data_IF_556539882670
#
_entry.id   IF_556539882670
#
_cell.length_a   1.000
_cell.length_b   1.000
_cell.length_c   1.000
_cell.angle_alpha   90.00
_cell.angle_beta   90.00
_cell.angle_gamma   90.00
#
_symmetry.space_group_name_H-M   'P 1'
#
loop_
_entity.id
_entity.type
_entity.pdbx_description
1 polymer ?
#
# COMPACT_ATOMS: atom_id res chain seq x y z
N UNK A 1 10.64 -10.05 3.55
CA UNK A 1 10.58 -9.03 2.19
C UNK A 1 9.36 -8.65 2.36
N UNK A 2 8.07 -7.43 2.86
CA UNK A 2 7.18 -6.84 2.82
C UNK A 2 6.56 -5.49 2.24
N UNK A 3 7.78 -5.73 1.37
CA UNK A 3 7.48 -4.55 0.51
C UNK A 3 6.67 -4.57 -0.53
N UNK A 4 5.78 -3.43 -1.61
CA UNK A 4 5.88 -3.53 -3.14
C UNK A 4 6.69 -4.36 -3.69
N UNK A 5 5.91 -5.22 -4.47
CA UNK A 5 6.75 -6.13 -5.51
C UNK A 5 5.83 -6.09 -6.76
N UNK A 6 6.95 -5.78 -8.17
CA UNK A 6 6.16 -5.88 -9.54
C UNK A 6 5.90 -7.31 -9.75
N UNK A 7 4.97 -7.76 -10.25
CA UNK A 7 4.82 -9.22 -11.10
C UNK A 7 4.07 -9.23 -12.22
N UNK A 8 3.85 -10.70 -12.79
CA UNK A 8 3.21 -10.45 -13.57
C UNK A 8 1.99 -10.80 -12.92
N UNK A 9 0.50 -10.71 -13.60
CA UNK A 9 -0.90 -10.69 -12.89
C UNK A 9 -0.88 -12.01 -11.65
N UNK A 10 -1.90 -11.44 -10.71
CA UNK A 10 -2.02 -12.92 -9.39
C UNK A 10 -2.02 -14.25 -9.84
N UNK A 11 -1.61 -14.54 -9.54
CA UNK A 11 -1.97 -16.38 -9.94
C UNK A 11 -2.80 -16.90 -8.77
N UNK A 12 -3.71 -17.60 -9.06
CA UNK A 12 -4.80 -18.11 -8.31
C UNK A 12 -4.40 -18.65 -6.90
N UNK A 13 -2.77 -19.01 -6.64
CA UNK A 13 -2.69 -19.36 -5.32
C UNK A 13 -2.07 -17.83 -4.66
N UNK A 14 -1.91 -16.71 -5.39
CA UNK A 14 -1.22 -15.56 -4.15
C UNK A 14 -2.83 -15.41 -3.93
N UNK A 15 -3.93 -15.09 -4.84
CA UNK A 15 -5.26 -15.11 -4.09
C UNK A 15 -6.06 -16.02 -3.18
N UNK A 16 -5.84 -17.33 -3.21
CA UNK A 16 -5.47 -18.07 -1.72
C UNK A 16 -4.68 -17.64 -0.64
N UNK A 17 -3.35 -16.92 -0.96
CA UNK A 17 -2.88 -16.73 0.24
C UNK A 17 -3.48 -15.70 0.95
N UNK A 18 -4.12 -14.68 0.00
CA UNK A 18 -4.91 -13.03 0.68
C UNK A 18 -5.94 -13.80 1.48
N UNK A 19 -6.85 -14.55 1.32
CA UNK A 19 -7.52 -15.09 2.21
C UNK A 19 -7.47 -15.88 3.00
N UNK A 20 -6.37 -16.27 2.70
CA UNK A 20 -6.10 -17.63 4.23
C UNK A 20 -5.06 -16.98 5.04
N UNK A 21 -4.60 -15.64 4.59
CA UNK A 21 -3.97 -14.55 5.82
C UNK A 21 -4.78 -13.69 6.22
N UNK A 22 -6.06 -13.41 6.23
CA UNK A 22 -7.30 -13.29 7.00
C UNK A 22 -7.87 -14.20 8.20
N UNK A 23 -8.14 -15.59 7.53
CA UNK A 23 -8.45 -16.92 8.52
C UNK A 23 -8.45 -17.97 8.03
N UNK A 24 -8.15 -19.20 8.25
CA UNK A 24 -8.27 -20.25 7.88
C UNK A 24 -9.44 -20.67 7.63
N UNK A 25 -9.64 -21.24 6.08
CA UNK A 25 -10.85 -21.73 5.56
C UNK A 25 -10.76 -22.93 4.50
N UNK A 26 -12.02 -23.69 4.48
CA UNK A 26 -12.20 -24.57 3.86
C UNK A 26 -11.97 -24.55 2.23
N UNK A 27 -12.29 -25.52 2.15
CA UNK A 27 -11.99 -26.04 0.39
C UNK A 27 -13.19 -25.28 -0.34
N UNK A 28 -14.52 -25.57 -0.14
CA UNK A 28 -15.81 -24.87 -0.21
C UNK A 28 -15.55 -23.13 -0.39
N UNK A 29 -14.79 -22.32 0.79
CA UNK A 29 -14.77 -21.12 0.68
C UNK A 29 -13.72 -20.79 -0.56
N UNK A 30 -12.59 -21.36 -0.19
CA UNK A 30 -11.53 -21.30 -1.64
C UNK A 30 -11.94 -21.53 -3.00
N UNK A 31 -13.00 -22.69 -3.09
CA UNK A 31 -13.40 -22.63 -4.51
C UNK A 31 -14.64 -21.74 -4.83
N UNK A 32 -15.22 -20.99 -3.81
CA UNK A 32 -16.07 -19.60 -4.30
C UNK A 32 -15.41 -18.71 -4.53
N UNK A 33 -14.29 -18.31 -3.25
CA UNK A 33 -13.99 -16.55 -3.73
C UNK A 33 -12.44 -16.66 -4.54
N UNK A 34 -11.59 -18.09 -4.62
CA UNK A 34 -10.40 -18.07 -5.50
C UNK A 34 -10.71 -18.49 -6.65
N UNK A 35 -11.34 -19.19 -6.46
CA UNK A 35 -11.49 -20.09 -8.28
C UNK A 35 -12.68 -19.50 -9.07
N UNK A 36 -14.00 -18.71 -8.45
CA UNK A 36 -14.68 -18.83 -9.07
C UNK A 36 -16.14 -19.43 -9.18
N UNK A 37 -16.10 -20.85 -8.29
CA UNK A 37 -16.50 -21.66 -8.39
C UNK A 37 -17.43 -21.88 -7.54
N UNK A 38 -18.77 -21.12 -7.36
CA UNK A 38 -19.53 -20.80 -5.98
C UNK A 38 -20.51 -22.21 -5.09
N UNK A 39 -21.09 -23.23 -6.64
CA UNK A 39 -21.56 -24.50 -6.37
C UNK A 39 -20.54 -25.75 -6.37
N UNK A 40 -19.41 -26.09 -6.39
CA UNK A 40 -18.57 -26.94 -6.41
C UNK A 40 -19.04 -28.13 -5.65
N UNK A 41 -19.12 -29.29 -6.01
CA UNK A 41 -19.17 -30.17 -5.02
C UNK A 41 -17.86 -30.37 -4.07
N UNK A 42 -17.85 -30.52 -2.74
CA UNK A 42 -17.07 -30.73 -1.33
C UNK A 42 -15.87 -31.61 -1.68
N UNK A 43 -15.99 -33.10 -2.16
CA UNK A 43 -15.30 -33.36 -2.87
C UNK A 43 -14.49 -32.81 -3.97
N UNK A 44 -14.90 -32.25 -5.14
CA UNK A 44 -14.57 -31.44 -5.89
C UNK A 44 -13.66 -29.98 -5.28
N UNK A 45 -13.96 -29.56 -4.92
CA UNK A 45 -13.30 -28.43 -3.85
C UNK A 45 -12.09 -28.38 -3.01
N UNK A 46 -12.13 -30.01 -2.49
CA UNK A 46 -11.28 -30.56 -1.76
C UNK A 46 -10.01 -30.99 -2.92
N UNK A 47 -10.63 -31.67 -4.01
CA UNK A 47 -9.47 -32.15 -4.85
C UNK A 47 -8.68 -30.38 -5.21
N UNK A 48 -9.61 -29.86 -5.75
CA UNK A 48 -9.12 -28.19 -6.48
C UNK A 48 -8.15 -27.51 -5.44
N UNK A 49 -8.43 -27.57 -3.83
CA UNK A 49 -7.44 -27.43 -3.37
C UNK A 49 -6.59 -27.72 -3.06
N UNK A 50 -6.21 -29.33 -2.86
CA UNK A 50 -4.89 -29.78 -2.71
C UNK A 50 -4.08 -29.50 -3.82
N UNK A 51 -4.59 -29.27 -5.39
CA UNK A 51 -3.74 -29.74 -6.09
C UNK A 51 -3.09 -27.78 -6.53
N UNK A 52 -4.39 -27.02 -6.11
CA UNK A 52 -3.88 -25.27 -6.28
C UNK A 52 -2.77 -25.34 -4.82
N UNK A 53 -2.60 -25.66 -3.99
CA UNK A 53 -1.79 -25.41 -2.49
C UNK A 53 -1.08 -26.80 -1.43
N UNK A 54 -1.50 -27.67 -2.20
CA UNK A 54 -0.60 -28.79 -1.48
C UNK A 54 1.11 -28.63 -2.15
N UNK A 55 1.30 -28.27 -2.82
CA UNK A 55 3.00 -27.51 -2.92
C UNK A 55 3.58 -26.79 -2.75
N UNK A 56 2.52 -26.02 -2.13
CA UNK A 56 2.95 -24.24 -1.50
C UNK A 56 3.39 -24.27 -0.62
N UNK A 57 4.74 -24.46 -0.06
CA UNK A 57 5.36 -24.51 1.19
C UNK A 57 4.97 -23.07 2.31
N UNK A 58 4.28 -22.20 1.66
CA UNK A 58 4.12 -21.43 2.86
C UNK A 58 2.45 -21.67 3.20
N UNK A 59 2.00 -22.68 2.68
CA UNK A 59 0.67 -23.31 3.01
C UNK A 59 0.41 -24.56 3.43
N UNK A 60 -0.32 -24.48 4.39
CA UNK A 60 -0.63 -26.36 4.90
C UNK A 60 -2.37 -26.49 5.31
N UNK A 61 -2.13 -27.65 5.40
CA UNK A 61 -3.29 -28.59 6.12
C UNK A 61 -3.74 -28.46 7.60
N UNK A 62 -4.57 -28.23 8.06
CA UNK A 62 -5.34 -28.51 9.84
C UNK A 62 -5.38 -29.93 9.95
N UNK A 63 -5.72 -30.39 11.07
CA UNK A 63 -6.25 -30.97 11.14
C UNK A 63 -7.91 -31.41 11.13
N UNK A 64 -8.37 -30.36 11.37
CA UNK A 64 -9.86 -30.12 10.77
C UNK A 64 -10.20 -29.56 9.74
N UNK A 65 -9.25 -30.02 8.71
CA UNK A 65 -9.36 -30.16 7.30
C UNK A 65 -9.21 -28.54 6.55
N UNK A 66 -9.47 -27.42 7.41
CA UNK A 66 -9.07 -25.88 6.75
C UNK A 66 -7.40 -25.87 6.65
N UNK A 67 -7.64 -25.13 5.26
CA UNK A 67 -6.12 -24.69 5.30
C UNK A 67 -5.66 -22.80 5.54
N UNK A 68 -4.43 -23.48 6.04
CA UNK A 68 -3.52 -22.10 6.77
C UNK A 68 -2.62 -21.87 6.06
N UNK A 69 -2.05 -20.56 6.73
CA UNK A 69 -1.00 -19.92 6.02
C UNK A 69 0.35 -20.49 7.32
N UNK A 70 1.53 -21.00 6.94
CA UNK A 70 2.55 -21.07 7.62
C UNK A 70 2.75 -20.01 8.71
N UNK A 71 2.66 -20.11 9.59
CA UNK A 71 2.91 -19.53 11.16
C UNK A 71 4.30 -18.37 10.94
N UNK A 72 5.11 -18.82 10.03
CA UNK A 72 6.58 -18.05 9.54
C UNK A 72 5.77 -17.16 8.76
N UNK A 73 4.90 -17.37 7.86
CA UNK A 73 4.55 -16.41 6.90
C UNK A 73 3.73 -15.08 7.90
N UNK A 74 3.05 -15.59 8.94
CA UNK A 74 2.46 -14.50 9.25
C UNK A 74 3.08 -13.37 10.40
N UNK A 75 4.80 -13.50 10.28
CA UNK A 75 5.53 -12.57 10.94
C UNK A 75 4.98 -11.28 9.90
N UNK A 76 4.49 -10.51 10.82
CA UNK A 76 4.07 -9.12 9.89
C UNK A 76 5.76 -8.08 10.84
N UNK A 77 6.45 -7.22 9.80
CA UNK A 77 7.71 -6.23 9.69
C UNK A 77 7.23 -5.60 11.34
N UNK A 78 8.19 -5.56 11.79
CA UNK A 78 8.09 -4.05 12.91
C UNK A 78 7.91 -2.50 11.91
N UNK A 79 7.32 -1.99 12.18
CA UNK A 79 7.06 -0.58 11.63
C UNK A 79 8.43 0.03 11.63
N UNK A 80 9.36 0.33 12.49
CA UNK A 80 10.89 0.77 12.81
C UNK A 80 11.67 -0.46 11.49
N UNK A 81 11.44 -1.51 11.13
CA UNK A 81 12.16 -2.04 10.03
C UNK A 81 11.30 -1.93 8.88
N UNK A 82 10.04 -1.01 8.69
CA UNK A 82 9.54 -0.81 7.25
C UNK A 82 10.07 0.48 6.59
N UNK A 83 10.42 0.24 5.06
CA UNK A 83 10.57 1.60 4.39
C UNK A 83 9.13 1.73 3.95
N UNK A 84 9.04 2.95 3.91
CA UNK A 84 7.25 3.50 3.38
C UNK A 84 7.93 3.99 2.00
N UNK A 85 7.12 4.02 1.29
CA UNK A 85 7.36 4.68 -0.36
C UNK A 85 6.24 5.50 0.11
N UNK A 86 6.12 6.71 0.09
CA UNK A 86 4.99 7.91 -0.19
C UNK A 86 4.39 8.50 -0.93
N UNK A 87 3.48 7.98 -1.99
CA UNK A 87 3.53 8.49 -3.06
C UNK A 87 1.92 9.51 -3.28
N UNK A 88 2.70 10.62 -3.95
CA UNK A 88 1.36 11.30 -4.73
C UNK A 88 1.84 11.85 -6.39
N UNK A 89 0.31 12.03 -6.59
CA UNK A 89 -0.07 12.02 -8.23
C UNK A 89 -0.94 13.15 -8.30
N UNK A 90 -0.94 13.91 -9.44
CA UNK A 90 -2.00 14.92 -9.40
C UNK A 90 -2.20 14.39 -11.02
N UNK A 91 -3.58 14.34 -11.72
CA UNK A 91 -4.05 13.12 -13.01
C UNK A 91 -4.69 14.35 -13.62
N UNK A 92 -5.12 14.10 -14.60
CA UNK A 92 -6.06 14.67 -15.49
C UNK A 92 -7.55 14.49 -15.07
N UNK A 93 -7.92 13.42 -14.25
CA UNK A 93 -9.22 13.55 -14.17
C UNK A 93 -9.20 12.43 -12.75
N UNK A 94 -10.70 11.66 -12.49
CA UNK A 94 -10.97 10.41 -11.08
C UNK A 94 -11.18 8.97 -11.77
N UNK A 95 -10.72 8.96 -12.75
CA UNK A 95 -11.08 8.00 -13.28
C UNK A 95 -10.01 6.72 -14.01
N UNK A 96 -9.13 6.60 -12.76
CA UNK A 96 -8.05 5.61 -13.13
C UNK A 96 -8.21 4.32 -14.12
N UNK A 97 -9.46 3.73 -14.21
CA UNK A 97 -9.63 2.68 -15.44
C UNK A 97 -10.22 3.22 -16.87
N UNK A 98 -10.44 4.42 -16.64
CA UNK A 98 -11.03 5.13 -17.53
C UNK A 98 -9.70 5.96 -19.00
N UNK A 99 -9.95 6.98 -19.40
CA UNK A 99 -8.99 7.81 -20.18
C UNK A 99 -8.32 8.64 -19.54
N UNK A 100 -8.11 8.92 -18.08
CA UNK A 100 -7.39 10.22 -17.16
C UNK A 100 -6.25 9.17 -16.81
N UNK A 101 -5.15 10.16 -16.86
CA UNK A 101 -4.08 10.02 -16.72
C UNK A 101 -3.25 10.25 -15.68
N UNK A 102 -2.33 9.91 -15.41
CA UNK A 102 -0.95 10.92 -14.46
C UNK A 102 -0.10 12.34 -15.20
N UNK A 103 -0.08 13.19 -14.49
CA UNK A 103 0.50 14.34 -15.24
C UNK A 103 1.52 14.94 -14.10
N UNK A 104 1.83 14.25 -12.95
CA UNK A 104 2.52 14.61 -11.89
C UNK A 104 3.12 13.77 -11.09
N UNK A 105 3.51 13.08 -11.05
CA UNK A 105 3.83 12.03 -9.53
C UNK A 105 4.93 12.19 -8.76
N UNK A 106 5.55 11.70 -7.68
CA UNK A 106 6.59 11.66 -7.05
C UNK A 106 6.58 10.60 -6.16
N UNK A 107 7.98 10.49 -5.35
CA UNK A 107 7.87 9.03 -4.31
C UNK A 107 8.73 9.64 -3.63
N UNK A 108 8.78 10.08 -2.20
CA UNK A 108 9.17 10.16 -1.06
C UNK A 108 9.85 8.75 -0.06
N UNK A 109 10.74 8.38 0.15
CA UNK A 109 10.93 6.86 1.00
C UNK A 109 11.28 7.74 2.53
N UNK A 110 10.54 6.75 3.33
CA UNK A 110 10.35 7.27 4.83
C UNK A 110 11.32 5.90 5.37
N UNK A 111 12.12 6.08 6.17
CA UNK A 111 12.45 5.00 6.80
C UNK A 111 13.21 5.59 7.93
N UNK A 112 12.63 4.93 8.72
CA UNK A 112 12.90 5.40 10.86
C UNK A 112 12.80 7.06 10.81
N UNK A 113 13.67 8.07 10.45
CA UNK A 113 13.59 9.43 11.46
C UNK A 113 14.50 9.90 9.99
N UNK A 114 14.64 9.56 8.54
CA UNK A 114 15.43 9.56 7.16
C UNK A 114 13.61 9.84 6.03
N UNK A 115 13.80 10.51 5.43
CA UNK A 115 12.93 10.94 4.50
C UNK A 115 13.75 11.24 3.39
N UNK A 116 13.79 11.19 1.98
CA UNK A 116 14.26 11.57 0.86
C UNK A 116 13.97 11.21 -0.29
N UNK A 117 13.60 12.24 -1.41
CA UNK A 117 12.71 12.18 -2.58
C UNK A 117 13.50 11.41 -3.01
N UNK A 118 12.80 10.17 -3.66
CA UNK A 118 14.00 9.00 -4.24
C UNK A 118 12.98 8.93 -6.13
N UNK A 119 12.28 9.39 -6.22
CA UNK A 119 11.55 9.99 -7.84
C UNK A 119 10.53 11.26 -7.61
N UNK A 120 11.22 11.76 -8.61
CA UNK A 120 9.56 12.96 -9.23
C UNK A 120 9.75 13.43 -10.63
N UNK A 121 8.74 13.23 -11.64
CA UNK A 121 8.28 13.22 -12.68
C UNK A 121 7.25 14.24 -12.90
N UNK A 122 7.03 15.02 -13.98
CA UNK A 122 6.11 15.29 -14.64
C UNK A 122 6.07 14.12 -15.57
N UNK A 123 4.63 14.22 -16.32
CA UNK A 123 4.52 12.84 -17.22
C UNK A 123 3.57 13.54 -18.14
N UNK A 124 3.89 13.47 -19.42
CA UNK A 124 2.81 13.58 -20.76
C UNK A 124 1.60 12.84 -20.63
N UNK A 125 0.77 13.08 -20.73
CA UNK A 125 -0.67 12.44 -20.76
C UNK A 125 -1.03 11.96 -22.31
N UNK A 126 -0.36 12.32 -23.24
CA UNK A 126 -0.73 12.51 -24.36
C UNK A 126 -1.59 12.95 -25.03
N UNK A 127 -2.28 13.74 -24.46
CA UNK A 127 -3.87 14.68 -24.40
C UNK A 127 -3.87 15.74 -24.22
N UNK A 128 -4.64 17.00 -24.06
CA UNK A 128 -5.00 17.87 -23.33
C UNK A 128 -4.97 17.90 -21.82
N UNK A 129 -5.04 18.93 -20.69
CA UNK A 129 -5.38 18.09 -19.46
C UNK A 129 -6.55 19.27 -19.50
N UNK A 130 -7.71 19.06 -18.87
CA UNK A 130 -9.32 19.64 -18.62
C UNK A 130 -8.50 20.90 -17.88
N UNK A 131 -8.81 22.06 -18.37
CA UNK A 131 -9.10 23.51 -17.97
C UNK A 131 -9.26 23.58 -16.47
N UNK A 132 -10.49 22.89 -15.56
CA UNK A 132 -10.71 22.33 -14.21
C UNK A 132 -9.68 22.16 -13.31
N UNK A 133 -8.45 20.58 -13.83
CA UNK A 133 -7.76 20.47 -13.76
C UNK A 133 -6.39 21.23 -13.57
N UNK A 134 -5.91 21.63 -14.56
CA UNK A 134 -5.12 23.08 -14.46
C UNK A 134 -4.94 24.01 -13.21
N UNK A 135 -6.64 24.50 -13.03
CA UNK A 135 -7.24 25.53 -12.19
C UNK A 135 -6.30 24.93 -10.79
N UNK A 136 -7.13 23.75 -10.61
CA UNK A 136 -6.54 22.95 -8.89
C UNK A 136 -4.66 22.98 -8.71
N UNK A 137 -4.15 22.13 -9.83
CA UNK A 137 -2.94 21.56 -10.20
C UNK A 137 -1.98 22.89 -10.64
N UNK A 138 -2.67 23.64 -11.19
CA UNK A 138 -1.33 24.21 -12.07
C UNK A 138 -0.68 23.86 -12.80
N UNK A 139 -0.99 22.98 -13.21
CA UNK A 139 -0.29 21.92 -14.68
C UNK A 139 -0.46 22.18 -15.64
N UNK A 140 -0.19 22.99 -16.53
CA UNK A 140 -0.15 23.35 -17.92
C UNK A 140 0.00 22.10 -19.03
N UNK A 141 -0.73 22.41 -20.32
CA UNK A 141 0.12 21.17 -21.17
C UNK A 141 1.36 21.88 -21.53
N UNK A 142 1.61 23.12 -21.43
CA UNK A 142 2.91 23.60 -21.88
C UNK A 142 3.78 23.13 -20.89
N UNK A 143 3.67 22.31 -19.41
CA UNK A 143 4.47 22.17 -19.01
C UNK A 143 4.67 20.97 -18.95
N UNK A 144 3.59 19.65 -19.10
CA UNK A 144 3.78 18.14 -19.89
C UNK A 144 4.15 17.79 -20.80
N UNK A 145 4.31 19.08 -22.04
CA UNK A 145 4.78 18.70 -23.59
C UNK A 145 5.75 18.33 -23.73
N UNK A 146 7.15 18.40 -23.28
CA UNK A 146 8.14 17.64 -23.11
C UNK A 146 8.77 16.82 -22.15
N UNK A 147 7.64 16.70 -20.94
CA UNK A 147 7.77 15.54 -20.37
C UNK A 147 7.56 14.48 -21.16
N UNK A 148 8.53 13.07 -20.42
CA UNK A 148 8.13 11.53 -20.52
C UNK A 148 6.51 11.43 -20.54
N UNK A 149 6.06 10.35 -21.68
CA UNK A 149 4.60 9.56 -21.10
C UNK A 149 5.53 8.58 -20.25
N UNK A 150 4.08 8.03 -18.92
CA UNK A 150 4.74 7.24 -18.53
C UNK A 150 5.44 5.83 -18.68
N UNK A 151 5.68 5.49 -19.69
CA UNK A 151 5.90 4.36 -20.31
C UNK A 151 7.81 4.08 -20.07
N UNK A 152 8.27 5.55 -20.21
CA UNK A 152 9.61 5.77 -20.17
C UNK A 152 10.12 6.26 -18.81
N UNK A 153 9.28 6.44 -17.75
CA UNK A 153 9.13 6.26 -16.26
C UNK A 153 8.71 5.12 -15.69
N UNK A 154 7.97 4.30 -16.08
CA UNK A 154 7.71 2.87 -15.21
C UNK A 154 9.04 2.18 -14.68
N UNK A 155 9.65 2.15 -14.94
CA UNK A 155 10.86 1.18 -14.89
C UNK A 155 11.41 1.94 -13.08
N UNK A 156 11.67 3.53 -13.63
CA UNK A 156 12.22 4.04 -12.47
C UNK A 156 11.19 3.91 -11.43
N UNK A 157 10.01 4.42 -11.15
CA UNK A 157 9.07 4.08 -10.53
C UNK A 157 8.93 2.96 -9.59
N UNK A 158 8.78 1.52 -10.48
CA UNK A 158 8.88 0.63 -9.96
C UNK A 158 10.28 0.48 -9.04
N UNK A 159 11.33 0.91 -9.47
CA UNK A 159 12.46 0.56 -8.68
C UNK A 159 12.18 1.29 -7.63
N UNK A 160 11.96 2.87 -7.45
CA UNK A 160 11.35 3.57 -6.49
C UNK A 160 9.93 2.95 -5.89
N UNK A 161 9.36 1.71 -5.73
CA UNK A 161 8.29 1.20 -4.85
C UNK A 161 9.05 -0.25 -4.81
N UNK A 162 9.75 -0.53 -4.79
CA UNK A 162 10.28 -1.95 -4.61
C UNK A 162 10.49 -2.33 -3.20
N UNK A 163 9.98 -3.21 -2.63
CA UNK A 163 10.65 -3.11 -1.69
C UNK A 163 9.54 -2.68 -0.51
N UNK A 164 8.93 -1.81 -0.32
CA UNK A 164 8.48 -0.34 0.12
C UNK A 164 6.53 -1.10 0.15
N UNK A 165 6.58 -0.04 1.56
CA UNK A 165 5.12 -0.36 2.13
C UNK A 165 4.51 1.40 1.15
N UNK A 166 3.47 0.75 0.42
CA UNK A 166 2.77 1.85 -0.75
C UNK A 166 2.39 2.69 0.89
N UNK A 167 2.19 4.39 0.26
CA UNK A 167 1.61 5.14 1.24
C UNK A 167 1.13 6.05 0.45
N UNK A 168 -0.24 6.91 0.94
CA UNK A 168 -0.75 7.72 0.34
C UNK A 168 -1.53 8.62 0.96
N UNK A 169 -1.91 9.97 0.89
CA UNK A 169 -2.81 10.92 1.41
C UNK A 169 -4.16 10.59 1.04
N UNK A 170 -5.62 9.51 0.89
CA UNK A 170 -6.39 9.27 0.29
C UNK A 170 -5.51 7.71 -0.74
N UNK A 171 -4.56 7.02 0.07
CA UNK A 171 -4.16 6.00 -0.97
C UNK A 171 -4.99 5.20 -2.03
N UNK A 172 -6.25 5.35 -1.85
CA UNK A 172 -7.31 4.52 -2.87
C UNK A 172 -6.92 5.18 -3.98
N UNK A 173 -6.98 6.37 -4.82
CA UNK A 173 -6.90 7.53 -5.48
C UNK A 173 -5.27 7.28 -6.18
N UNK A 174 -4.59 7.31 -5.26
CA UNK A 174 -3.50 7.11 -6.17
C UNK A 174 -2.57 5.49 -6.56
N UNK A 175 -3.07 5.07 -5.59
CA UNK A 175 -3.18 3.18 -5.46
C UNK A 175 -3.73 2.74 -7.04
N UNK A 176 -4.79 3.48 -7.10
CA UNK A 176 -5.67 2.85 -8.22
C UNK A 176 -5.06 3.56 -9.58
N UNK A 177 -4.05 5.11 -10.06
CA UNK A 177 -4.18 5.78 -10.82
C UNK A 177 -2.46 4.70 -11.33
N UNK A 178 -1.37 4.49 -10.07
CA UNK A 178 -0.30 4.20 -10.27
C UNK A 178 -0.40 2.36 -10.85
N UNK A 179 -1.56 1.70 -10.01
CA UNK A 179 -1.81 0.27 -10.79
C UNK A 179 -2.37 0.44 -12.18
N UNK A 180 -2.78 1.63 -12.50
CA UNK A 180 -3.53 1.46 -14.08
C UNK A 180 -2.35 1.82 -14.95
N UNK A 181 -1.20 2.86 -14.77
CA UNK A 181 -0.54 3.07 -15.64
C UNK A 181 0.39 2.32 -15.33
N UNK A 182 0.91 1.91 -14.62
CA UNK A 182 2.05 0.25 -14.68
C UNK A 182 1.13 -0.92 -15.48
N UNK A 183 0.04 -1.13 -15.22
CA UNK A 183 -0.41 -1.92 -16.65
C UNK A 183 -0.59 -1.98 -17.63
N UNK A 184 -1.08 -0.83 -17.68
CA UNK A 184 -0.97 0.09 -19.36
C UNK A 184 0.41 0.47 -20.20
N UNK A 185 1.53 0.70 -19.14
CA UNK A 185 2.98 0.72 -19.88
C UNK A 185 3.44 -0.57 -19.82
N UNK A 186 3.29 -1.80 -19.51
CA UNK A 186 3.75 -3.23 -19.35
C UNK A 186 2.94 -4.02 -19.02
N UNK A 187 3.12 -5.60 -18.62
CA UNK A 187 2.51 -6.50 -18.63
C UNK A 187 2.77 -6.96 -16.96
N UNK A 188 3.10 -6.09 -16.24
CA UNK A 188 3.50 -6.04 -14.90
C UNK A 188 1.87 -6.04 -13.91
N UNK A 189 2.27 -5.98 -13.15
CA UNK A 189 0.92 -5.60 -11.77
C UNK A 189 1.70 -5.31 -10.61
N UNK A 190 1.50 -4.37 -10.10
CA UNK A 190 1.86 -4.17 -8.32
C UNK A 190 0.68 -4.88 -7.83
N UNK A 191 1.56 -5.60 -6.27
CA UNK A 191 0.64 -5.43 -5.37
C UNK A 191 1.13 -5.37 -4.42
N UNK A 192 0.93 -5.32 -3.15
CA UNK A 192 1.03 -5.08 -1.35
C UNK A 192 0.45 -4.51 -0.35
N UNK A 193 1.61 -4.40 0.75
CA UNK A 193 0.36 -3.32 1.39
C UNK A 193 0.90 -1.82 1.27
N UNK A 194 -0.48 -1.42 1.62
CA UNK A 194 -0.72 0.28 1.39
C UNK A 194 -1.48 0.92 2.84
N UNK A 195 -0.69 2.21 2.80
CA UNK A 195 -0.85 2.79 4.33
C UNK A 195 -1.27 3.90 3.82
N UNK A 196 -3.07 4.20 3.91
CA UNK A 196 -3.75 5.65 4.39
C UNK A 196 -3.45 6.18 4.76
N UNK A 197 -3.11 7.54 4.83
CA UNK A 197 -2.62 8.45 6.06
C UNK A 197 -4.30 8.84 6.45
N UNK A 198 -5.37 9.08 5.79
CA UNK A 198 -6.46 9.81 5.74
C UNK A 198 -7.11 8.62 7.01
N UNK A 199 -6.95 7.43 6.69
CA UNK A 199 -7.62 6.31 7.25
C UNK A 199 -6.88 5.80 8.46
N UNK A 200 -5.88 6.31 9.04
CA UNK A 200 -4.72 6.15 10.10
C UNK A 200 -5.12 7.24 11.11
N UNK A 201 -5.15 8.38 10.12
CA UNK A 201 -5.61 9.79 11.19
C UNK A 201 -6.80 9.78 11.72
N UNK A 202 -8.00 8.83 11.08
CA UNK A 202 -9.05 9.15 11.59
C UNK A 202 -9.37 8.10 12.54
N UNK A 203 -8.85 6.97 12.73
CA UNK A 203 -8.20 6.76 13.91
C UNK A 203 -7.78 6.81 14.98
N UNK A 204 -6.56 7.26 14.84
CA UNK A 204 -5.56 8.14 15.22
C UNK A 204 -6.17 9.29 16.33
N UNK A 205 -6.91 10.62 15.33
CA UNK A 205 -7.48 11.49 15.53
C UNK A 205 -9.00 11.82 15.06
N UNK A 206 -9.20 11.03 16.30
CA UNK A 206 -11.02 11.03 16.39
C UNK A 206 -11.56 12.27 16.43
N UNK A 207 -11.05 13.28 17.27
CA UNK A 207 -11.76 14.54 17.48
C UNK A 207 -11.78 15.39 16.58
N UNK A 208 -10.80 15.25 15.38
CA UNK A 208 -10.62 16.27 14.35
C UNK A 208 -11.95 16.10 13.11
N UNK A 209 -12.14 17.06 12.90
CA UNK A 209 -13.17 17.02 11.85
C UNK A 209 -12.85 16.66 10.25
N UNK A 210 -12.03 17.41 9.98
CA UNK A 210 -11.52 17.15 8.61
C UNK A 210 -9.96 16.62 8.58
N UNK A 211 -9.88 15.52 7.54
CA UNK A 211 -8.36 14.79 7.49
C UNK A 211 -7.88 15.10 6.36
N UNK A 212 -8.26 16.19 5.89
CA UNK A 212 -7.74 16.52 4.78
C UNK A 212 -5.79 17.10 4.77
N UNK A 213 -5.15 16.62 3.74
CA UNK A 213 -3.87 17.34 4.27
C UNK A 213 -3.44 18.82 5.00
N UNK A 214 -3.99 19.73 4.20
CA UNK A 214 -4.06 20.59 5.00
C UNK A 214 -4.04 20.62 6.23
N UNK A 215 -5.96 20.42 6.52
CA UNK A 215 -6.17 20.05 8.35
C UNK A 215 -5.42 19.48 8.73
N UNK A 216 -4.37 17.76 8.62
CA UNK A 216 -3.38 17.40 9.28
C UNK A 216 -2.13 18.45 9.44
N UNK A 217 -1.92 18.98 8.50
CA UNK A 217 -0.49 19.42 8.06
C UNK A 217 -0.36 20.80 9.26
N UNK A 218 -2.02 21.53 9.24
CA UNK A 218 -2.18 22.90 10.14
C UNK A 218 -1.62 22.25 11.86
N UNK A 219 -2.67 20.95 11.51
CA UNK A 219 -2.86 20.30 13.42
C UNK A 219 -0.93 20.22 13.99
N UNK A 220 -0.32 19.74 13.12
CA UNK A 220 0.63 19.07 13.60
C UNK A 220 1.85 20.27 13.24
N UNK A 221 1.71 21.32 12.71
CA UNK A 221 2.38 22.47 12.60
C UNK A 221 3.57 22.24 11.34
N UNK A 222 3.24 21.38 10.96
CA UNK A 222 3.66 21.30 9.17
C UNK A 222 3.44 21.97 8.18
N UNK A 223 4.54 22.01 7.22
CA UNK A 223 4.56 22.89 6.11
C UNK A 223 4.47 22.25 4.74
N UNK A 224 3.78 22.64 3.83
CA UNK A 224 3.50 22.73 2.89
C UNK A 224 3.48 23.32 1.07
N UNK A 225 4.93 23.85 0.98
CA UNK A 225 5.05 24.77 0.31
C UNK A 225 4.56 24.91 -1.19
N UNK A 226 4.47 23.56 -1.87
CA UNK A 226 4.07 23.52 -3.10
C UNK A 226 2.48 22.53 -3.12
N UNK A 227 1.91 23.20 -2.38
CA UNK A 227 0.67 22.37 -2.43
C UNK A 227 -0.01 22.24 -4.10
N UNK A 228 -0.98 20.97 -4.47
CA UNK A 228 -1.49 20.35 -5.75
C UNK A 228 0.09 20.40 -6.54
N UNK A 229 1.48 20.00 -5.89
CA UNK A 229 2.26 19.50 -6.62
C UNK A 229 2.85 18.10 -5.98
N UNK A 230 2.62 17.36 -7.27
CA UNK A 230 2.92 15.44 -6.24
C UNK A 230 4.15 15.72 -5.53
N UNK A 231 5.60 16.62 -5.42
CA UNK A 231 6.20 16.49 -4.84
C UNK A 231 6.31 17.32 -3.38
N UNK A 232 5.32 18.59 -3.38
CA UNK A 232 5.19 18.99 -2.46
C UNK A 232 4.35 18.47 -1.35
N UNK A 233 2.90 17.48 -2.50
CA UNK A 233 2.00 16.79 -1.26
C UNK A 233 2.43 15.33 -0.88
N UNK A 234 3.62 15.08 -1.28
CA UNK A 234 4.62 13.90 -1.19
C UNK A 234 5.16 14.01 0.14
N UNK A 235 6.12 15.32 0.04
CA UNK A 235 7.00 15.54 1.46
C UNK A 235 6.11 15.77 2.35
N UNK A 236 4.71 16.46 2.12
CA UNK A 236 4.04 17.27 3.25
C UNK A 236 3.42 15.61 3.63
N UNK A 237 3.07 14.64 2.97
CA UNK A 237 2.80 13.32 3.39
C UNK A 237 3.56 12.29 4.07
N UNK A 238 4.86 12.30 3.87
CA UNK A 238 5.79 11.88 4.24
C UNK A 238 6.37 12.56 5.79
N UNK A 239 6.28 13.36 6.29
CA UNK A 239 6.21 14.30 7.49
C UNK A 239 4.68 14.15 8.20
N UNK A 240 3.61 13.99 7.86
CA UNK A 240 2.61 13.70 8.67
C UNK A 240 2.72 11.92 8.36
N UNK A 241 3.06 11.37 7.93
CA UNK A 241 3.31 9.67 8.56
C UNK A 241 4.09 9.08 9.76
N UNK A 242 5.01 10.04 9.27
CA UNK A 242 6.28 10.05 10.92
C UNK A 242 5.41 10.18 12.18
N UNK A 243 4.69 11.38 11.99
CA UNK A 243 3.73 11.99 13.48
C UNK A 243 2.65 10.99 13.75
N UNK A 244 2.16 10.12 12.38
CA UNK A 244 0.75 9.15 12.53
C UNK A 244 1.75 7.83 13.03
N UNK A 245 2.78 7.38 12.59
CA UNK A 245 3.35 6.54 12.88
C UNK A 245 3.97 6.26 14.57
N UNK A 246 4.50 7.65 15.16
CA UNK A 246 4.51 8.18 16.74
C UNK A 246 3.14 7.73 17.36
N UNK A 247 2.31 8.55 16.94
CA UNK A 247 1.01 8.11 17.62
C UNK A 247 0.68 6.43 17.51
N UNK A 248 0.74 5.92 16.99
CA UNK A 248 0.08 4.35 16.45
C UNK A 248 0.77 4.00 17.40
N UNK A 249 2.26 4.32 17.50
CA UNK A 249 2.98 2.93 18.66
C UNK A 249 2.79 3.46 19.93
N UNK A 250 2.11 5.06 20.34
CA UNK A 250 1.87 4.96 21.56
C UNK A 250 0.19 4.66 22.20
N UNK A 251 -0.44 4.27 20.83
CA UNK A 251 -1.74 3.49 20.73
C UNK A 251 -1.41 2.17 20.80
N UNK A 252 -0.70 1.56 20.84
CA UNK A 252 0.24 -0.34 21.14
C UNK A 252 -0.08 -0.86 19.64
N UNK A 253 0.57 0.25 18.10
CA UNK A 253 0.82 -0.34 17.21
C UNK A 253 2.50 -0.84 16.98
N UNK A 254 2.88 -1.75 16.74
CA UNK A 254 4.43 -2.50 16.43
C UNK A 254 4.65 -2.70 15.40
N UNK A 255 3.92 -3.14 14.67
CA UNK A 255 4.01 -4.69 13.25
C UNK A 255 3.34 -3.49 12.17
N UNK A 256 3.32 -4.06 10.67
CA UNK A 256 2.80 -3.88 9.50
C UNK A 256 1.06 -4.11 10.03
N UNK A 257 1.11 -5.14 10.18
CA UNK A 257 -0.27 -6.01 10.38
C UNK A 257 -1.14 -4.79 11.03
N UNK A 258 -0.57 -4.27 12.32
CA UNK A 258 -1.24 -3.53 13.15
C UNK A 258 -1.88 -1.90 12.71
N UNK A 259 -1.10 -1.68 11.80
CA UNK A 259 -1.34 -0.57 11.36
C UNK A 259 -2.76 -1.01 10.20
N UNK A 260 -2.45 -2.20 9.46
CA UNK A 260 -3.45 -2.20 8.86
C UNK A 260 -4.95 -2.59 8.92
N UNK A 261 -4.42 -2.92 10.71
CA UNK A 261 -5.60 -3.44 11.82
C UNK A 261 -6.66 -2.17 11.95
N UNK A 262 -5.71 -1.04 12.58
CA UNK A 262 -6.18 0.38 12.73
C UNK A 262 -6.94 0.90 11.73
N UNK A 263 -6.46 0.64 10.35
CA UNK A 263 -7.25 1.32 9.39
C UNK A 263 -8.15 1.04 8.59
N UNK A 264 -8.33 -0.86 9.25
CA UNK A 264 -9.74 -1.53 9.08
C UNK A 264 -10.42 -1.72 10.23
N UNK A 265 -10.58 -0.65 10.89
CA UNK A 265 -11.47 -0.68 12.36
C UNK A 265 -11.47 -1.76 12.95
N UNK A 266 -10.91 -2.89 12.89
CA UNK A 266 -10.24 -3.87 13.81
C UNK A 266 -9.57 -2.96 14.69
N UNK A 267 -9.68 -3.58 16.24
CA UNK A 267 -8.76 -3.55 17.00
C UNK A 267 -7.40 -3.26 17.00
N UNK A 268 -6.51 -3.00 17.32
CA UNK A 268 -5.30 -3.98 17.84
C UNK A 268 -5.50 -4.85 18.70
N UNK A 269 -4.73 -6.21 18.00
CA UNK A 269 -4.73 -7.46 18.71
C UNK A 269 -4.55 -6.79 20.44
N UNK A 270 -5.43 -7.37 21.33
CA UNK A 270 -5.29 -7.54 22.74
C UNK A 270 -3.50 -7.62 22.78
N UNK A 271 -2.56 -7.37 23.48
CA UNK A 271 -1.34 -7.62 23.45
C UNK A 271 -0.80 -9.03 24.51
N UNK A 272 -1.53 -9.87 23.60
CA UNK A 272 -0.25 -11.26 24.07
C UNK A 272 0.93 -11.63 23.01
N UNK A 273 1.24 -10.64 22.23
CA UNK A 273 2.29 -10.90 21.56
C UNK A 273 3.03 -9.95 21.46
N UNK A 274 3.00 -9.96 23.32
CA UNK A 274 4.56 -9.16 23.79
C UNK A 274 5.53 -9.26 22.73
N UNK A 275 7.00 -9.24 21.95
CA UNK A 275 7.92 -9.77 21.50
C UNK A 275 8.56 -9.44 22.89
N UNK A 276 9.21 -11.01 23.22
CA UNK A 276 10.13 -10.88 23.88
C UNK A 276 11.28 -10.76 23.62
N UNK A 277 11.99 -9.36 23.96
CA UNK A 277 12.92 -8.63 23.70
C UNK A 277 13.92 -9.51 24.09
N UNK A 278 14.92 -10.01 23.03
CA UNK A 278 15.97 -10.62 23.11
C UNK A 278 16.72 -9.57 23.98
N UNK A 279 16.96 -9.89 25.22
CA UNK A 279 18.07 -8.81 25.86
C UNK A 279 19.51 -9.68 25.90
N UNK A 280 20.03 -8.55 24.82
CA UNK A 280 21.77 -8.57 24.54
C UNK A 280 21.87 -8.24 25.73
N UNK A 281 22.54 -9.41 26.42
CA UNK A 281 23.79 -9.17 27.63
C UNK A 281 24.86 -8.79 27.02
N UNK A 282 24.85 -7.68 27.11
CA UNK A 282 26.32 -6.74 27.27
C UNK A 282 27.04 -7.77 28.43
N UNK A 283 28.70 -7.88 28.54
CA UNK A 283 29.65 -8.44 28.80
C UNK A 283 29.46 -7.45 30.28
N UNK A 284 29.98 -7.62 31.07
CA UNK A 284 30.55 -7.20 32.09
C UNK A 284 31.89 -7.25 32.00
N UNK A 285 32.57 -6.10 31.60
CA UNK A 285 34.30 -5.88 32.30
C UNK A 285 34.17 -4.63 33.48
#
# INVERSE_FOLDING_TARGET
MNGLTAYPARTLVERALDLLLLEPCGADRLSREVLGLPNAPQAVAERLAVALLGADPRIHRLHDGRWAVVAEVQGSPLIEECAFAVVDCETTGVRAAGSDRITDIAVVVVQGARRELVFESLVNPGFPIPTWITGITGITDTMVRSAPPFEEIADQLLAALAGRVFVAHNARFDWRFVTAEVRRSSDLAIDGPHICTVRLARRLLPHLQSRSLDSLTYYFGLTNPARHRATGDALATAELLSRLLELARDAGAWTLVDLEGMMSGRGVPSSEFRVRRKRSALPRY
#
